data_IF_030492842175
#
_entry.id   IF_030492842175
#
_cell.length_a   1.000
_cell.length_b   1.000
_cell.length_c   1.000
_cell.angle_alpha   90.00
_cell.angle_beta   90.00
_cell.angle_gamma   90.00
#
_symmetry.space_group_name_H-M   'P 1'
#
loop_
_entity.id
_entity.type
_entity.pdbx_description
1 polymer ?
#
# COMPACT_ATOMS: atom_id res chain seq x y z
N UNK A 1 -101.87 -0.16 -36.03
CA UNK A 1 -100.70 0.84 -36.34
C UNK A 1 -99.55 0.53 -35.24
N UNK A 2 -98.50 -0.40 -35.33
CA UNK A 2 -97.54 -0.72 -36.16
C UNK A 2 -96.61 -2.43 -35.82
N UNK A 3 -97.06 -3.25 -36.55
CA UNK A 3 -96.23 -3.81 -37.68
C UNK A 3 -94.57 -4.01 -37.19
N UNK A 4 -94.09 -5.02 -36.58
CA UNK A 4 -93.18 -6.01 -37.31
C UNK A 4 -92.82 -6.92 -36.65
N UNK A 5 -92.98 -8.46 -36.46
CA UNK A 5 -92.55 -9.93 -36.96
C UNK A 5 -91.02 -9.56 -37.01
N UNK A 6 -90.08 -10.62 -36.54
CA UNK A 6 -90.43 -12.04 -36.54
C UNK A 6 -88.81 -12.73 -35.74
N UNK A 7 -88.56 -14.11 -35.72
CA UNK A 7 -89.49 -14.99 -34.72
C UNK A 7 -88.62 -15.94 -34.00
N UNK A 8 -89.10 -16.36 -32.42
CA UNK A 8 -88.18 -17.78 -32.21
C UNK A 8 -87.11 -18.38 -32.24
N UNK A 9 -86.46 -19.09 -31.41
CA UNK A 9 -86.28 -20.53 -31.00
C UNK A 9 -85.98 -20.42 -29.61
N UNK A 10 -86.42 -21.22 -28.75
CA UNK A 10 -86.30 -22.67 -28.77
C UNK A 10 -85.35 -23.29 -27.93
N UNK A 11 -85.73 -23.17 -26.31
CA UNK A 11 -84.19 -24.09 -25.73
C UNK A 11 -84.58 -25.41 -25.80
N UNK A 12 -83.95 -26.10 -26.29
CA UNK A 12 -83.31 -27.46 -26.06
C UNK A 12 -82.71 -27.65 -24.91
N UNK A 13 -83.18 -28.65 -24.03
CA UNK A 13 -82.11 -29.01 -22.97
C UNK A 13 -81.33 -30.27 -23.45
N UNK A 14 -80.24 -29.71 -23.39
CA UNK A 14 -78.99 -30.78 -23.89
C UNK A 14 -78.75 -31.66 -22.57
N UNK A 15 -78.76 -32.62 -22.38
CA UNK A 15 -78.49 -34.10 -21.82
C UNK A 15 -76.90 -33.83 -21.95
N UNK A 16 -76.05 -33.27 -20.74
CA UNK A 16 -74.35 -33.59 -20.69
C UNK A 16 -74.07 -34.83 -20.77
N UNK A 17 -73.39 -36.24 -21.66
CA UNK A 17 -73.09 -37.13 -22.25
C UNK A 17 -71.65 -36.68 -21.53
N UNK A 18 -71.01 -36.76 -20.25
CA UNK A 18 -69.73 -37.05 -20.31
C UNK A 18 -68.64 -38.26 -21.35
N UNK A 19 -68.26 -38.13 -22.03
CA UNK A 19 -67.42 -38.95 -22.84
C UNK A 19 -66.05 -37.94 -21.95
N UNK A 20 -65.17 -39.40 -21.66
CA UNK A 20 -64.09 -39.21 -21.36
C UNK A 20 -62.95 -39.63 -22.42
N UNK A 21 -62.70 -38.84 -22.71
CA UNK A 21 -61.74 -38.59 -23.47
C UNK A 21 -60.54 -38.70 -22.96
N UNK A 22 -59.63 -39.55 -22.68
CA UNK A 22 -58.24 -39.57 -22.51
C UNK A 22 -57.12 -39.32 -23.10
N UNK A 23 -56.41 -38.13 -22.98
CA UNK A 23 -55.53 -37.40 -23.53
C UNK A 23 -54.15 -37.98 -23.58
N UNK A 24 -53.45 -38.51 -24.40
CA UNK A 24 -52.57 -39.38 -23.67
C UNK A 24 -51.04 -38.37 -23.40
N UNK A 25 -50.75 -39.00 -22.22
CA UNK A 25 -49.88 -38.33 -21.88
C UNK A 25 -48.30 -37.93 -22.17
N UNK A 26 -48.10 -37.37 -22.91
CA UNK A 26 -46.17 -36.93 -23.09
C UNK A 26 -45.22 -37.34 -22.29
N UNK A 27 -44.78 -38.77 -22.55
CA UNK A 27 -43.38 -39.16 -22.12
C UNK A 27 -42.46 -38.20 -22.13
N UNK A 28 -42.03 -37.79 -20.72
CA UNK A 28 -40.95 -37.24 -20.59
C UNK A 28 -39.85 -38.14 -20.99
N UNK A 29 -38.90 -37.33 -21.78
CA UNK A 29 -37.63 -37.84 -22.65
C UNK A 29 -36.25 -37.47 -21.63
N UNK A 30 -36.16 -38.11 -20.22
CA UNK A 30 -35.20 -37.73 -19.37
C UNK A 30 -33.77 -37.39 -20.57
N UNK A 31 -33.54 -35.88 -20.00
CA UNK A 31 -32.04 -35.75 -20.90
C UNK A 31 -31.26 -35.92 -19.80
N UNK A 32 -29.94 -36.83 -20.17
CA UNK A 32 -28.64 -37.19 -19.31
C UNK A 32 -28.37 -35.68 -18.57
N UNK A 33 -28.00 -35.90 -17.01
CA UNK A 33 -27.53 -34.66 -16.44
C UNK A 33 -26.17 -35.20 -16.70
N UNK A 34 -25.47 -34.66 -17.36
CA UNK A 34 -24.20 -34.89 -17.29
C UNK A 34 -23.69 -33.51 -16.46
N UNK A 35 -22.85 -34.44 -15.04
CA UNK A 35 -22.08 -33.38 -13.97
C UNK A 35 -20.86 -32.68 -14.89
N UNK A 36 -20.47 -31.59 -15.30
CA UNK A 36 -19.67 -31.48 -15.55
C UNK A 36 -18.83 -30.57 -14.14
N UNK A 37 -17.86 -31.08 -14.08
CA UNK A 37 -17.37 -30.59 -12.71
C UNK A 37 -17.09 -29.25 -12.52
N UNK A 38 -17.50 -28.31 -11.97
CA UNK A 38 -17.11 -26.77 -11.74
C UNK A 38 -15.48 -27.04 -12.06
N UNK A 39 -15.57 -25.97 -12.88
CA UNK A 39 -13.19 -25.64 -13.11
C UNK A 39 -13.22 -25.28 -11.50
N UNK A 40 -12.10 -25.58 -11.14
CA UNK A 40 -11.64 -24.83 -9.61
C UNK A 40 -10.93 -23.55 -10.27
N UNK A 41 -11.38 -22.68 -9.58
CA UNK A 41 -10.65 -21.57 -9.89
C UNK A 41 -8.98 -21.90 -9.49
N UNK A 42 -8.37 -20.60 -10.21
CA UNK A 42 -7.00 -20.75 -10.84
C UNK A 42 -6.28 -19.45 -10.08
N UNK A 43 -5.37 -19.03 -9.67
CA UNK A 43 -5.02 -18.12 -8.97
C UNK A 43 -3.99 -17.13 -10.23
N UNK A 44 -5.02 -16.16 -10.13
CA UNK A 44 -4.82 -15.01 -11.83
C UNK A 44 -3.55 -13.82 -11.77
N UNK A 45 -2.81 -14.13 -10.32
CA UNK A 45 -1.66 -13.39 -9.95
C UNK A 45 -0.94 -13.92 -9.53
N UNK A 46 0.78 -13.43 -9.18
CA UNK A 46 1.74 -13.83 -8.76
C UNK A 46 2.58 -12.20 -7.52
N UNK A 47 2.97 -12.66 -6.62
CA UNK A 47 4.23 -11.80 -6.15
C UNK A 47 5.22 -11.97 -6.79
N UNK A 48 5.55 -10.92 -7.32
CA UNK A 48 6.72 -10.29 -8.31
C UNK A 48 8.00 -9.64 -7.22
N UNK A 49 7.54 -9.10 -6.38
CA UNK A 49 8.13 -8.74 -5.15
C UNK A 49 8.22 -8.28 -4.05
N UNK A 50 9.09 -7.79 -3.53
CA UNK A 50 8.51 -6.72 -2.27
C UNK A 50 9.99 -5.60 -2.11
N UNK A 51 9.78 -4.49 -2.52
CA UNK A 51 11.16 -3.29 -2.71
C UNK A 51 11.16 -2.57 -1.22
N UNK A 52 12.45 -2.30 -0.29
CA UNK A 52 11.81 -1.72 0.41
C UNK A 52 12.87 -0.39 -0.01
N UNK A 53 12.43 0.85 0.25
CA UNK A 53 13.08 2.36 -0.06
C UNK A 53 13.15 3.33 0.87
N UNK A 54 14.37 3.18 2.05
CA UNK A 54 13.89 3.02 3.32
C UNK A 54 12.94 3.31 4.04
N UNK A 55 11.78 3.88 4.35
CA UNK A 55 10.62 3.74 5.16
C UNK A 55 9.74 3.50 4.51
N UNK A 56 9.55 3.41 3.42
CA UNK A 56 8.41 2.90 1.98
C UNK A 56 8.72 1.53 1.29
N UNK A 57 7.52 0.83 1.55
CA UNK A 57 7.77 -0.42 1.05
C UNK A 57 7.31 -0.60 -0.14
N UNK A 58 7.41 -0.99 -1.14
CA UNK A 58 6.51 -1.30 -2.23
C UNK A 58 6.36 -2.90 -2.40
N UNK A 59 5.17 -3.04 -2.73
CA UNK A 59 4.40 -4.57 -2.85
C UNK A 59 4.46 -5.07 -4.10
N UNK A 60 5.29 -5.65 -5.31
CA UNK A 60 4.84 -5.79 -6.93
C UNK A 60 3.89 -7.31 -7.16
N UNK A 61 2.74 -6.58 -7.31
CA UNK A 61 1.90 -8.09 -7.45
C UNK A 61 1.85 -8.16 -9.31
N UNK A 62 2.50 -9.32 -10.14
CA UNK A 62 1.67 -9.66 -11.66
C UNK A 62 0.21 -10.16 -11.18
N UNK A 63 -0.35 -9.30 -12.30
CA UNK A 63 -2.02 -9.75 -12.76
C UNK A 63 -1.92 -10.30 -13.80
N UNK A 64 -2.30 -11.93 -13.97
CA UNK A 64 -2.55 -12.41 -15.11
C UNK A 64 -3.52 -12.13 -16.08
N UNK A 65 -4.57 -11.91 -15.25
CA UNK A 65 -6.01 -11.72 -16.17
C UNK A 65 -6.92 -11.05 -14.73
N UNK A 66 -8.51 -11.34 -14.81
CA UNK A 66 -8.94 -10.07 -14.23
C UNK A 66 -9.01 -10.99 -12.87
N UNK A 67 -7.99 -10.12 -12.05
CA UNK A 67 -8.13 -10.75 -10.46
C UNK A 67 -8.33 -9.46 -9.83
N UNK A 68 -9.30 -9.24 -8.62
CA UNK A 68 -9.39 -8.56 -7.52
C UNK A 68 -8.61 -8.65 -6.40
N UNK A 69 -7.43 -7.94 -6.37
CA UNK A 69 -6.31 -8.44 -5.06
C UNK A 69 -6.33 -7.07 -4.29
N UNK A 70 -6.84 -7.64 -2.94
CA UNK A 70 -6.06 -6.66 -1.52
C UNK A 70 -4.45 -7.18 -1.03
N UNK A 71 -4.16 -6.34 -0.84
CA UNK A 71 -2.89 -6.31 0.14
C UNK A 71 -2.57 -5.68 1.05
N UNK A 72 -1.93 -6.23 1.98
CA UNK A 72 -1.92 -5.09 3.59
C UNK A 72 -0.38 -5.66 4.06
N UNK A 73 0.17 -4.70 4.11
CA UNK A 73 0.73 -4.66 5.81
C UNK A 73 1.28 -4.77 6.37
N UNK A 74 1.55 -5.63 7.72
CA UNK A 74 1.01 -5.93 8.76
C UNK A 74 -0.55 -5.70 9.15
N UNK A 75 -1.13 -6.21 8.42
CA UNK A 75 -2.85 -5.69 8.29
C UNK A 75 -3.07 -4.37 8.00
N UNK A 76 -2.17 -3.24 7.94
CA UNK A 76 -2.36 -1.68 7.45
C UNK A 76 -2.73 -2.24 5.88
N UNK A 77 -3.41 -1.09 4.93
CA UNK A 77 -3.86 -0.72 3.68
C UNK A 77 -2.44 -0.18 3.25
N UNK A 78 -2.40 -0.29 2.02
CA UNK A 78 -1.81 0.57 1.14
C UNK A 78 -1.96 1.83 1.13
N UNK A 79 -1.06 2.98 1.45
CA UNK A 79 -1.04 4.66 0.87
C UNK A 79 -1.47 4.76 -0.34
N UNK A 80 -1.03 4.31 -1.20
CA UNK A 80 -1.51 4.19 -2.79
C UNK A 80 -1.14 2.80 -3.17
N UNK A 81 -1.98 2.97 -4.94
CA UNK A 81 -1.68 1.44 -5.81
C UNK A 81 -1.32 2.04 -6.94
N UNK A 82 -0.17 1.88 -7.28
CA UNK A 82 0.03 2.21 -8.86
C UNK A 82 0.09 1.09 -9.69
N UNK A 83 -0.26 1.20 -11.02
CA UNK A 83 -0.40 0.13 -11.92
C UNK A 83 1.36 0.44 -13.31
N UNK A 84 1.75 -0.44 -13.73
CA UNK A 84 2.28 -0.05 -14.49
C UNK A 84 2.65 -1.67 -15.19
N UNK A 85 2.47 -1.83 -16.72
CA UNK A 85 2.54 -3.22 -17.60
C UNK A 85 2.05 -4.60 -16.80
N UNK A 86 1.13 -4.66 -16.36
CA UNK A 86 0.14 -5.30 -15.72
C UNK A 86 0.83 -5.91 -14.26
N UNK A 87 1.50 -5.15 -13.42
CA UNK A 87 2.13 -4.86 -12.20
C UNK A 87 1.38 -4.31 -11.55
N UNK A 88 0.91 -4.05 -10.58
CA UNK A 88 -0.07 -3.47 -9.47
C UNK A 88 1.18 -3.23 -8.58
N UNK A 89 1.62 -1.39 -8.19
CA UNK A 89 2.10 -1.22 -6.89
C UNK A 89 1.58 -0.73 -5.78
N UNK A 90 1.90 -1.76 -5.02
CA UNK A 90 0.73 -1.40 -3.94
C UNK A 90 1.83 -0.65 -2.67
N UNK A 91 1.74 0.66 -2.61
CA UNK A 91 2.85 1.44 -1.74
C UNK A 91 2.70 2.06 -0.29
N UNK A 92 3.22 1.75 0.63
CA UNK A 92 3.71 1.99 2.30
C UNK A 92 4.67 2.81 2.31
N UNK A 93 3.92 4.49 2.71
CA UNK A 93 4.87 4.91 3.68
C UNK A 93 4.78 4.97 4.76
N UNK A 94 6.20 5.30 5.48
CA UNK A 94 6.47 5.66 6.93
C UNK A 94 6.28 4.99 7.54
N UNK A 95 6.67 3.16 7.17
CA UNK A 95 6.76 2.01 7.63
C UNK A 95 7.44 2.23 8.81
N UNK A 96 7.50 1.28 10.24
CA UNK A 96 8.10 1.37 11.33
C UNK A 96 9.14 0.63 10.97
N UNK A 97 10.08 0.40 11.70
CA UNK A 97 11.43 -0.20 11.52
C UNK A 97 10.81 -1.65 12.06
N UNK A 98 11.55 -2.80 11.59
CA UNK A 98 11.04 -4.42 11.85
C UNK A 98 10.57 -4.92 10.65
N UNK A 99 9.93 -6.45 11.03
CA UNK A 99 9.90 -7.63 10.26
C UNK A 99 8.37 -7.08 10.32
N UNK A 100 7.60 -6.67 8.66
CA UNK A 100 6.23 -6.69 8.52
C UNK A 100 5.68 -8.25 7.64
N UNK A 101 4.90 -8.31 8.04
CA UNK A 101 4.26 -9.64 7.17
C UNK A 101 3.40 -9.04 5.99
N UNK A 102 3.42 -9.52 5.13
CA UNK A 102 2.85 -8.99 3.40
C UNK A 102 1.89 -10.06 3.72
N UNK A 103 0.58 -9.50 3.39
CA UNK A 103 -0.73 -10.69 2.81
C UNK A 103 -1.22 -9.94 1.19
N UNK A 104 -1.43 -11.28 0.72
CA UNK A 104 -1.89 -11.09 -0.64
C UNK A 104 -3.03 -12.11 -0.54
N UNK A 105 -4.30 -11.42 -1.12
CA UNK A 105 -5.52 -12.11 -1.48
C UNK A 105 -6.30 -11.83 -2.48
N UNK A 106 -6.98 -12.82 -2.84
CA UNK A 106 -8.19 -11.93 -3.77
C UNK A 106 -9.80 -12.17 -3.29
N UNK A 107 -10.78 -12.33 -4.30
CA UNK A 107 -12.05 -12.50 -3.68
C UNK A 107 -12.11 -14.30 -4.50
N UNK A 108 -11.24 -15.23 -5.02
CA UNK A 108 -11.53 -16.13 -5.40
C UNK A 108 -10.68 -17.13 -4.31
N UNK A 109 -10.37 -16.32 -3.29
CA UNK A 109 -9.96 -17.06 -1.69
C UNK A 109 -8.64 -17.96 -1.99
N UNK A 110 -7.81 -16.99 -3.16
CA UNK A 110 -6.32 -17.38 -3.11
C UNK A 110 -5.38 -16.36 -2.11
N UNK A 111 -4.58 -17.09 -1.58
CA UNK A 111 -3.59 -15.85 -0.38
C UNK A 111 -1.99 -16.54 -0.32
N UNK A 112 -1.34 -15.28 -0.46
CA UNK A 112 -0.31 -15.69 -0.51
C UNK A 112 0.70 -14.69 0.94
N UNK A 113 1.52 -15.21 1.76
CA UNK A 113 2.43 -14.19 2.27
C UNK A 113 3.74 -14.21 2.72
N UNK A 114 4.21 -13.25 2.68
CA UNK A 114 5.57 -13.07 2.79
C UNK A 114 5.95 -12.18 3.98
N UNK A 115 7.21 -12.05 4.03
CA UNK A 115 8.01 -11.06 5.12
C UNK A 115 8.74 -10.17 5.06
N UNK A 116 8.65 -9.01 4.81
CA UNK A 116 9.90 -7.66 4.53
C UNK A 116 10.11 -7.32 5.94
N UNK A 117 11.81 -7.50 5.97
CA UNK A 117 12.58 -6.55 7.08
C UNK A 117 12.51 -5.26 6.21
N UNK A 118 12.49 -4.19 7.21
CA UNK A 118 12.56 -2.68 7.15
C UNK A 118 13.33 -2.32 8.35
N UNK A 119 14.38 -2.35 7.84
CA UNK A 119 15.43 -1.91 8.84
C UNK A 119 15.46 -0.38 9.18
N UNK A 120 16.67 0.13 10.00
CA UNK A 120 16.77 2.05 10.15
C UNK A 120 17.29 2.41 9.21
N UNK A 121 16.62 3.43 8.69
CA UNK A 121 17.06 4.01 7.51
C UNK A 121 17.94 4.91 7.56
N UNK A 122 19.48 4.61 7.33
CA UNK A 122 20.38 5.77 7.61
C UNK A 122 20.28 6.23 5.99
N UNK A 123 20.29 7.59 5.66
CA UNK A 123 21.06 7.24 4.52
C UNK A 123 22.51 7.04 3.81
N UNK A 124 22.39 7.07 2.64
CA UNK A 124 23.87 6.46 2.47
C UNK A 124 24.82 7.49 2.49
N UNK A 125 24.94 8.66 2.24
CA UNK A 125 26.11 9.98 2.53
C UNK A 125 26.22 9.67 4.10
N UNK A 126 25.31 9.82 5.05
CA UNK A 126 25.43 9.98 6.27
C UNK A 126 26.19 8.08 6.96
N UNK A 127 25.59 7.22 6.31
CA UNK A 127 26.62 5.61 6.17
C UNK A 127 28.11 5.78 6.31
N UNK A 128 28.42 6.40 4.76
CA UNK A 128 29.55 6.45 4.55
C UNK A 128 30.53 7.50 5.66
N UNK A 129 29.95 8.87 5.53
CA UNK A 129 30.61 9.61 6.59
C UNK A 129 30.92 9.11 8.28
N UNK A 130 30.12 8.48 8.69
CA UNK A 130 29.92 7.89 10.02
C UNK A 130 31.03 6.75 9.79
N UNK A 131 31.22 5.68 8.84
CA UNK A 131 32.58 5.15 8.61
C UNK A 131 33.59 5.72 8.32
N UNK A 132 33.83 6.83 7.80
CA UNK A 132 35.27 7.58 7.81
C UNK A 132 35.34 8.52 9.10
N UNK A 133 34.71 8.84 9.61
CA UNK A 133 34.65 9.35 11.48
C UNK A 133 35.69 8.02 11.89
N UNK A 134 34.73 6.89 12.27
CA UNK A 134 34.75 5.93 13.25
C UNK A 134 36.52 5.51 12.52
N UNK A 135 36.39 5.44 11.03
CA UNK A 135 37.98 5.19 10.78
C UNK A 135 39.01 5.92 11.56
N UNK A 136 38.73 6.97 11.85
CA UNK A 136 39.86 8.14 12.27
C UNK A 136 40.45 8.61 11.47
N UNK A 137 40.29 8.52 9.94
CA UNK A 137 40.77 9.64 8.92
C UNK A 137 40.58 10.89 8.55
N UNK A 138 39.13 11.61 8.96
CA UNK A 138 38.89 12.46 9.53
C UNK A 138 39.99 13.48 9.94
N UNK A 139 40.59 14.65 9.60
CA UNK A 139 41.69 15.57 9.77
C UNK A 139 41.08 16.65 10.86
N UNK A 140 39.57 16.87 10.82
CA UNK A 140 39.01 17.51 11.59
C UNK A 140 37.43 17.13 11.85
N UNK A 141 36.92 15.69 12.72
CA UNK A 141 35.59 15.48 12.53
C UNK A 141 34.83 16.04 13.87
N UNK A 142 33.84 16.49 13.54
CA UNK A 142 33.02 16.95 14.44
C UNK A 142 32.69 16.88 15.81
N UNK A 143 32.10 17.09 16.65
CA UNK A 143 31.94 16.74 17.94
C UNK A 143 31.45 16.16 18.10
N UNK A 144 30.16 16.31 17.33
CA UNK A 144 28.51 15.36 17.63
C UNK A 144 27.48 15.31 16.04
N UNK A 145 27.19 14.74 15.56
CA UNK A 145 25.93 14.58 15.22
C UNK A 145 24.76 14.11 15.91
N UNK A 146 23.58 14.97 15.11
CA UNK A 146 22.19 14.77 16.26
C UNK A 146 21.18 14.70 14.84
N UNK A 147 20.41 13.69 15.11
CA UNK A 147 19.34 13.68 13.91
C UNK A 147 18.12 14.47 14.89
N UNK A 148 17.44 15.19 14.00
CA UNK A 148 16.23 15.58 14.90
C UNK A 148 14.85 15.79 13.32
N UNK A 149 13.54 15.58 14.09
CA UNK A 149 12.42 15.95 13.41
C UNK A 149 12.26 17.61 14.14
N UNK A 150 12.12 18.31 12.72
CA UNK A 150 11.79 19.49 12.98
C UNK A 150 11.40 19.79 11.63
N UNK A 151 10.04 20.76 11.43
CA UNK A 151 9.07 21.32 10.91
C UNK A 151 8.72 20.00 10.21
N UNK A 152 8.44 18.75 10.50
CA UNK A 152 7.70 17.01 9.63
C UNK A 152 8.95 16.81 8.72
N UNK A 153 9.94 17.34 8.56
CA UNK A 153 11.28 17.07 8.16
C UNK A 153 12.56 16.45 9.14
N UNK A 154 13.58 15.30 8.62
CA UNK A 154 14.62 14.89 9.28
C UNK A 154 15.84 15.69 9.27
N UNK A 155 16.12 16.42 10.04
CA UNK A 155 17.37 17.46 10.02
C UNK A 155 18.95 17.16 10.40
N UNK A 156 19.68 16.92 10.13
CA UNK A 156 21.18 16.89 11.08
C UNK A 156 21.94 18.07 11.58
N UNK A 157 21.88 17.93 12.70
CA UNK A 157 22.79 19.20 13.16
C UNK A 157 24.21 18.29 13.71
N UNK A 158 25.27 19.23 13.34
CA UNK A 158 26.49 18.64 13.39
C UNK A 158 27.06 19.90 13.87
N UNK A 159 27.61 19.65 15.13
CA UNK A 159 28.86 20.30 16.09
C UNK A 159 30.08 20.32 15.80
N UNK A 160 30.68 21.30 15.24
CA UNK A 160 32.28 21.23 14.84
C UNK A 160 32.90 21.45 16.54
N UNK A 161 34.41 21.08 16.49
CA UNK A 161 34.96 21.12 17.09
C UNK A 161 35.72 22.18 17.93
N UNK A 162 35.94 23.27 17.46
CA UNK A 162 35.79 24.70 17.80
C UNK A 162 34.79 25.68 17.90
N UNK A 163 34.59 26.69 18.66
CA UNK A 163 33.36 27.15 19.03
C UNK A 163 33.28 28.42 17.65
N UNK A 164 34.86 28.72 17.04
CA UNK A 164 34.83 29.84 16.33
C UNK A 164 34.75 29.19 14.73
N UNK A 165 34.47 28.11 14.45
CA UNK A 165 33.86 27.07 13.31
C UNK A 165 32.47 27.29 13.48
N UNK A 166 31.71 26.95 12.63
CA UNK A 166 30.34 27.14 12.36
C UNK A 166 29.94 25.86 12.51
N UNK A 167 28.37 25.30 13.39
CA UNK A 167 28.16 24.19 13.37
C UNK A 167 27.20 24.18 11.82
N UNK A 168 26.46 23.30 11.74
CA UNK A 168 25.89 22.72 10.22
C UNK A 168 24.41 22.49 10.68
N UNK A 169 23.69 22.54 9.77
CA UNK A 169 22.72 22.25 9.88
C UNK A 169 22.31 21.81 8.57
N UNK A 170 21.95 19.99 8.23
CA UNK A 170 21.96 19.70 6.50
C UNK A 170 20.05 19.15 6.76
N UNK A 171 20.04 18.74 5.90
CA UNK A 171 18.61 17.99 5.43
C UNK A 171 18.73 16.59 5.54
N UNK A 172 17.59 15.67 4.96
CA UNK A 172 17.65 14.27 5.35
C UNK A 172 18.40 13.99 3.81
N UNK A 173 18.71 14.81 2.80
CA UNK A 173 19.74 14.32 2.08
C UNK A 173 21.14 14.95 1.70
N UNK A 174 21.60 15.20 2.84
CA UNK A 174 22.80 16.20 3.40
C UNK A 174 23.24 17.19 2.89
N UNK A 175 22.09 18.03 2.36
CA UNK A 175 22.25 19.18 1.58
C UNK A 175 22.32 20.62 3.12
N UNK A 176 23.33 21.34 2.95
CA UNK A 176 23.54 22.39 4.09
C UNK A 176 22.34 23.47 4.20
N UNK A 177 21.85 23.36 4.92
CA UNK A 177 20.28 23.97 5.13
C UNK A 177 21.14 25.35 5.77
N UNK A 178 22.16 25.31 6.57
CA UNK A 178 23.09 26.97 6.80
C UNK A 178 23.53 26.55 8.35
N UNK A 179 23.81 27.64 9.05
CA UNK A 179 24.53 27.49 10.05
C UNK A 179 24.00 28.01 11.44
N UNK A 180 23.54 27.38 12.44
CA UNK A 180 22.61 28.48 13.31
C UNK A 180 23.39 28.63 14.58
N UNK A 181 24.62 27.98 14.52
CA UNK A 181 25.28 28.71 16.04
C UNK A 181 27.13 28.56 15.47
N UNK A 182 27.75 28.66 16.22
CA UNK A 182 29.19 28.73 16.20
C UNK A 182 29.77 30.19 15.68
N UNK A 183 30.92 30.17 14.64
CA UNK A 183 31.53 31.20 14.89
C UNK A 183 32.16 32.27 15.80
N UNK A 184 32.88 33.20 15.41
CA UNK A 184 33.54 34.04 15.95
C UNK A 184 32.69 34.63 17.23
N UNK A 185 31.18 34.89 16.86
CA UNK A 185 30.27 35.45 17.74
C UNK A 185 29.32 34.68 18.55
N UNK A 186 29.51 33.23 18.19
CA UNK A 186 28.51 32.19 18.67
C UNK A 186 27.23 32.26 18.08
N UNK A 187 26.61 33.04 17.02
CA UNK A 187 25.61 33.00 16.62
C UNK A 187 25.06 32.35 15.41
N UNK A 188 26.63 31.63 14.99
CA UNK A 188 25.90 31.27 13.42
C UNK A 188 26.21 32.15 12.30
N UNK A 189 25.34 32.17 11.17
CA UNK A 189 25.19 32.80 10.28
C UNK A 189 24.27 34.12 9.83
N UNK A 190 23.49 34.02 11.06
CA UNK A 190 22.57 35.11 11.96
C UNK A 190 21.26 35.16 10.92
N UNK A 191 20.59 33.82 9.81
CA UNK A 191 19.74 33.98 9.12
C UNK A 191 19.43 32.80 9.72
N UNK A 192 20.10 31.36 9.91
CA UNK A 192 19.21 30.34 9.91
C UNK A 192 18.71 30.03 11.64
N UNK A 193 17.91 29.73 12.32
CA UNK A 193 17.26 29.66 13.30
C UNK A 193 16.44 28.38 13.38
N UNK A 194 17.50 27.19 14.30
CA UNK A 194 17.29 26.05 14.75
C UNK A 194 17.84 26.05 16.11
N UNK A 195 16.61 25.76 16.95
CA UNK A 195 16.74 25.58 18.54
C UNK A 195 16.53 24.46 19.15
N UNK A 196 17.65 23.67 18.47
CA UNK A 196 18.44 22.24 18.71
C UNK A 196 18.47 21.80 20.27
N UNK A 197 18.10 23.08 21.50
CA UNK A 197 18.28 22.39 22.74
C UNK A 197 16.69 22.77 23.36
N UNK A 198 15.70 22.75 22.42
CA UNK A 198 14.54 23.03 22.79
C UNK A 198 14.09 21.65 22.15
N UNK A 199 14.33 20.59 21.84
CA UNK A 199 14.05 19.78 21.10
C UNK A 199 14.49 18.52 21.48
N UNK A 200 13.77 17.18 21.43
CA UNK A 200 14.61 15.88 20.94
C UNK A 200 15.09 15.03 20.30
N UNK A 201 16.84 15.17 20.39
CA UNK A 201 17.25 14.88 19.17
C UNK A 201 17.70 13.77 19.21
N UNK A 202 18.04 12.38 18.51
CA UNK A 202 18.78 11.09 18.54
C UNK A 202 20.34 11.30 17.87
N UNK A 203 20.89 11.03 19.05
CA UNK A 203 22.68 11.42 18.51
C UNK A 203 23.02 10.06 18.12
N UNK A 204 23.35 10.41 17.10
CA UNK A 204 24.01 8.86 16.01
C UNK A 204 25.34 9.03 16.06
N UNK A 205 26.13 10.11 16.50
CA UNK A 205 27.52 10.16 16.34
C UNK A 205 28.19 10.78 17.59
N UNK A 206 29.25 10.64 18.00
CA UNK A 206 30.05 11.86 19.59
C UNK A 206 31.18 11.60 18.86
N UNK A 207 32.00 12.41 18.52
CA UNK A 207 33.76 12.07 18.81
C UNK A 207 34.40 10.97 20.10
N UNK A 208 35.38 10.41 19.69
CA UNK A 208 35.51 9.69 20.97
C UNK A 208 36.01 9.86 22.01
#
# INVERSE_FOLDING_TARGET
MNKILLPIIGVIIALAAACSAATPVPTATTVPTVSMPTPMPIQEWKLEGVKVDGNTVTVLVRVYARADVDVTLSGASPNRVDTSNQVLEFIYDDVATGEHSVVISDVAGFRETASVAVSEYMPTWLTEWLAELDSGKADFPPQSITEYEYNGATVYYVVKQCCDQFSDLLDADGNLIGHPDGGIAGRGDGVTVFPAFDLDGTKIWTAP
#
